data_IF_236851624018
#
_entry.id   IF_236851624018
#
_cell.length_a   1.000
_cell.length_b   1.000
_cell.length_c   1.000
_cell.angle_alpha   90.00
_cell.angle_beta   90.00
_cell.angle_gamma   90.00
#
_symmetry.space_group_name_H-M   'P 1'
#
loop_
_entity.id
_entity.type
_entity.pdbx_description
1 polymer ?
#
# COMPACT_ATOMS: atom_id res chain seq x y z
N UNK A 1 20.10 -0.86 -3.07
CA UNK A 1 20.72 0.11 -3.25
C UNK A 1 19.39 0.55 -2.24
N UNK A 2 20.45 0.87 -1.02
CA UNK A 2 19.43 1.51 0.37
C UNK A 2 18.80 2.97 0.11
N UNK A 3 17.53 2.86 0.09
CA UNK A 3 16.49 4.27 0.46
C UNK A 3 16.97 4.75 1.60
N UNK A 4 18.02 5.90 1.52
CA UNK A 4 18.08 6.45 2.78
C UNK A 4 16.99 7.32 2.99
N UNK A 5 15.88 7.02 3.84
CA UNK A 5 14.51 8.50 4.28
C UNK A 5 15.31 9.41 4.58
N UNK A 6 14.54 10.54 3.97
CA UNK A 6 14.82 11.46 4.29
C UNK A 6 13.56 11.94 5.27
N UNK A 7 13.15 11.51 6.84
CA UNK A 7 12.26 11.76 7.94
C UNK A 7 11.87 13.50 8.08
N UNK A 8 11.12 13.76 7.57
CA UNK A 8 10.79 15.11 7.32
C UNK A 8 9.78 15.03 8.50
N UNK A 9 10.12 15.08 9.90
CA UNK A 9 9.02 14.98 10.96
C UNK A 9 8.07 16.54 10.88
N UNK A 10 6.92 15.82 10.31
CA UNK A 10 5.48 17.54 10.64
C UNK A 10 4.49 16.89 11.23
N UNK A 11 4.70 16.59 12.46
CA UNK A 11 3.38 16.08 13.58
C UNK A 11 2.22 17.11 13.11
N UNK A 12 1.19 16.90 12.76
CA UNK A 12 -0.16 17.30 13.39
C UNK A 12 -1.27 16.83 12.59
N UNK A 13 -1.93 16.30 13.37
CA UNK A 13 -2.86 15.13 13.01
C UNK A 13 -3.81 15.54 13.63
N UNK A 14 -5.59 14.99 12.89
CA UNK A 14 -6.45 14.78 13.80
C UNK A 14 -6.35 13.08 13.63
N UNK A 15 -6.31 12.22 14.91
CA UNK A 15 -6.56 10.68 14.40
C UNK A 15 -7.77 10.68 14.63
N UNK A 16 -8.03 10.13 13.06
CA UNK A 16 -9.21 9.37 13.09
C UNK A 16 -8.75 7.76 13.44
N UNK A 17 -9.54 7.27 14.30
CA UNK A 17 -9.35 5.82 14.68
C UNK A 17 -8.61 5.05 13.42
N UNK A 18 -7.53 4.32 13.11
CA UNK A 18 -7.54 3.09 12.94
C UNK A 18 -8.20 1.89 13.62
N UNK A 19 -9.40 1.68 13.00
CA UNK A 19 -10.24 0.33 13.03
C UNK A 19 -9.21 -1.54 13.02
N UNK A 20 -8.74 -1.91 13.70
CA UNK A 20 -7.81 -3.45 13.63
C UNK A 20 -9.19 -4.50 13.95
N UNK A 21 -9.12 -4.88 12.91
CA UNK A 21 -9.81 -6.33 12.80
C UNK A 21 -9.12 -7.73 12.29
N UNK A 22 -9.44 -8.46 13.20
CA UNK A 22 -8.86 -9.67 13.52
C UNK A 22 -9.54 -11.05 13.03
N UNK A 23 -9.92 -11.44 11.76
CA UNK A 23 -10.71 -12.34 10.86
C UNK A 23 -9.70 -13.78 10.61
N UNK A 24 -10.80 -14.59 11.14
CA UNK A 24 -9.75 -15.63 10.49
C UNK A 24 -10.31 -16.29 9.17
N UNK A 25 -9.43 -16.79 8.46
CA UNK A 25 -9.96 -17.11 7.29
C UNK A 25 -10.27 -18.11 6.93
N UNK A 26 -10.79 -18.28 5.88
CA UNK A 26 -11.87 -19.90 5.97
C UNK A 26 -10.98 -21.47 5.36
N UNK A 27 -9.71 -20.90 4.70
CA UNK A 27 -8.80 -22.09 4.02
C UNK A 27 -7.33 -22.21 4.65
N UNK A 28 -7.30 -21.77 5.82
CA UNK A 28 -6.07 -21.79 7.13
C UNK A 28 -5.08 -20.65 6.74
N UNK A 29 -5.49 -19.82 6.63
CA UNK A 29 -4.87 -18.31 6.55
C UNK A 29 -4.96 -17.39 7.52
N UNK A 30 -4.29 -16.48 7.76
CA UNK A 30 -4.86 -15.73 9.17
C UNK A 30 -4.21 -14.50 8.48
N UNK A 31 -5.93 -13.62 8.94
CA UNK A 31 -5.77 -12.17 8.66
C UNK A 31 -5.71 -10.91 9.02
N UNK A 32 -5.12 -10.16 8.96
CA UNK A 32 -5.20 -8.90 9.80
C UNK A 32 -5.57 -8.04 9.14
N UNK A 33 -6.92 -7.22 9.41
CA UNK A 33 -6.92 -6.00 8.24
C UNK A 33 -6.77 -4.36 9.07
N UNK A 34 -6.20 -3.76 8.55
CA UNK A 34 -6.21 -2.50 9.46
C UNK A 34 -6.81 -1.08 8.19
N UNK A 35 -7.41 -0.48 8.95
CA UNK A 35 -8.35 0.34 7.55
C UNK A 35 -7.92 1.98 8.44
N UNK A 36 -7.50 2.88 7.39
CA UNK A 36 -7.60 4.47 7.89
C UNK A 36 -8.20 5.22 6.62
N UNK A 37 -8.95 6.45 7.23
CA UNK A 37 -9.61 7.75 6.63
C UNK A 37 -8.85 9.02 6.54
N UNK A 38 -9.03 9.35 5.65
CA UNK A 38 -8.31 10.79 5.56
C UNK A 38 -9.59 11.65 4.72
N UNK A 39 -9.52 12.52 5.54
CA UNK A 39 -10.27 14.12 5.01
C UNK A 39 -9.52 14.56 3.79
N UNK A 40 -9.85 14.99 2.73
CA UNK A 40 -9.26 15.69 1.64
C UNK A 40 -9.94 16.46 0.48
N UNK A 41 -9.51 17.30 -0.08
CA UNK A 41 -10.14 17.87 -1.30
C UNK A 41 -9.40 17.12 -2.48
N UNK A 42 -10.10 17.58 -3.65
CA UNK A 42 -9.99 17.22 -5.05
C UNK A 42 -8.91 17.44 -5.10
N UNK A 43 -7.90 17.03 -5.75
CA UNK A 43 -6.44 17.55 -6.67
C UNK A 43 -5.12 17.67 -5.57
N UNK A 44 -5.12 16.60 -4.28
CA UNK A 44 -4.36 16.21 -3.55
C UNK A 44 -3.44 15.36 -4.31
N UNK A 45 -2.69 14.83 -3.12
CA UNK A 45 -1.75 14.21 -3.62
C UNK A 45 -1.69 12.79 -2.69
N UNK A 46 -1.25 11.60 -3.12
CA UNK A 46 -1.42 10.09 -2.44
C UNK A 46 -0.11 9.67 -3.08
N UNK A 47 1.07 9.19 -1.39
CA UNK A 47 2.04 8.30 -2.11
C UNK A 47 1.97 7.04 -1.22
N UNK A 48 2.39 6.28 -2.12
CA UNK A 48 2.31 4.98 -1.02
C UNK A 48 3.27 4.16 -1.73
N UNK A 49 4.51 3.90 -0.65
CA UNK A 49 5.93 3.06 -0.65
C UNK A 49 5.71 1.83 0.00
N UNK A 50 6.08 0.77 -0.22
CA UNK A 50 6.03 -0.67 0.48
C UNK A 50 7.35 -1.27 -0.30
N UNK A 51 7.53 -2.54 0.69
CA UNK A 51 8.60 -3.06 -0.08
C UNK A 51 7.93 -4.35 -0.33
N UNK A 52 6.51 -4.69 0.37
CA UNK A 52 5.54 -6.17 0.09
C UNK A 52 3.88 -5.62 -0.34
N UNK A 53 3.72 -6.09 -1.09
CA UNK A 53 2.44 -6.31 -1.20
C UNK A 53 1.88 -5.37 -2.82
N UNK A 54 0.56 -5.78 -2.95
CA UNK A 54 -0.63 -5.08 -4.00
C UNK A 54 -1.13 -4.06 -3.91
N UNK A 55 -1.08 -3.23 -4.91
CA UNK A 55 -1.68 -1.61 -4.48
C UNK A 55 -3.16 -1.81 -5.67
N UNK A 56 -4.12 -1.70 -5.01
CA UNK A 56 -5.37 -1.55 -6.05
C UNK A 56 -6.05 -0.14 -5.61
N UNK A 57 -6.26 0.90 -6.51
CA UNK A 57 -6.38 2.22 -6.58
C UNK A 57 -8.37 2.31 -6.99
N UNK A 58 -9.11 2.65 -6.20
CA UNK A 58 -10.32 3.13 -6.51
C UNK A 58 -10.79 4.85 -6.34
N UNK A 59 -11.60 4.89 -7.34
CA UNK A 59 -11.91 6.20 -7.23
C UNK A 59 -13.38 6.51 -6.51
N UNK A 60 -13.82 7.79 -5.94
CA UNK A 60 -14.92 7.91 -5.68
C UNK A 60 -15.60 9.55 -6.03
N UNK A 61 -16.91 9.65 -5.79
CA UNK A 61 -17.27 11.11 -5.91
C UNK A 61 -16.76 11.57 -4.59
N UNK A 62 -16.30 11.44 -3.30
CA UNK A 62 -16.51 11.98 -2.14
C UNK A 62 -14.86 12.75 -2.17
N UNK A 63 -14.79 13.20 -0.94
CA UNK A 63 -13.38 13.92 -0.17
C UNK A 63 -13.01 13.10 0.30
N UNK A 64 -12.83 12.08 0.77
CA UNK A 64 -12.20 10.95 1.21
C UNK A 64 -10.87 10.45 0.85
N UNK A 65 -9.68 10.16 1.40
CA UNK A 65 -8.76 8.73 1.24
C UNK A 65 -8.99 7.98 2.38
N UNK A 66 -9.34 6.78 1.94
CA UNK A 66 -9.64 5.53 2.70
C UNK A 66 -8.45 4.15 2.24
N UNK A 67 -7.71 4.26 2.92
CA UNK A 67 -6.93 2.95 3.37
C UNK A 67 -7.60 2.48 3.73
N UNK A 68 -7.32 0.42 2.38
CA UNK A 68 -7.60 -0.92 3.58
C UNK A 68 -6.17 -1.81 3.22
N UNK A 69 -5.23 -2.15 4.49
CA UNK A 69 -4.70 -2.88 4.47
C UNK A 69 -4.99 -4.43 4.88
N UNK A 70 -4.86 -5.31 3.88
CA UNK A 70 -5.29 -6.94 4.38
C UNK A 70 -3.92 -7.20 4.85
N UNK A 71 -3.24 -7.99 5.60
CA UNK A 71 -1.79 -8.37 5.86
C UNK A 71 -2.80 -10.12 6.33
N UNK A 72 -1.84 -10.72 5.23
CA UNK A 72 -2.30 -12.32 4.84
C UNK A 72 -1.03 -13.79 5.73
N UNK A 73 -1.43 -14.01 6.56
CA UNK A 73 -0.14 -15.01 6.89
C UNK A 73 -0.55 -16.64 5.90
N UNK A 74 -0.19 -17.30 6.04
CA UNK A 74 -0.64 -18.64 5.25
C UNK A 74 -0.07 -19.50 6.34
N UNK A 75 -0.91 -19.42 7.82
CA UNK A 75 -0.67 -20.44 8.76
C UNK A 75 -2.12 -20.81 9.62
N UNK A 76 -2.37 -21.52 10.20
CA UNK A 76 -3.23 -22.09 10.90
C UNK A 76 -3.21 -21.33 12.35
N UNK A 77 -2.31 -20.89 12.67
CA UNK A 77 -1.51 -20.87 14.02
C UNK A 77 -1.69 -19.50 14.03
N UNK A 78 -2.60 -18.65 15.11
CA UNK A 78 -2.97 -17.35 15.26
C UNK A 78 -1.51 -16.58 16.30
N UNK A 79 -0.61 -17.37 16.76
CA UNK A 79 0.37 -16.95 17.05
C UNK A 79 1.83 -16.91 16.66
N UNK A 80 1.54 -18.07 14.99
CA UNK A 80 2.61 -17.77 14.28
C UNK A 80 2.02 -16.67 13.07
N UNK A 81 1.13 -16.11 13.28
CA UNK A 81 0.39 -14.95 11.98
C UNK A 81 0.93 -13.55 12.86
N UNK A 82 0.67 -13.64 14.07
CA UNK A 82 0.89 -12.46 14.71
C UNK A 82 2.77 -12.12 14.84
N UNK A 83 3.85 -13.27 14.76
CA UNK A 83 4.94 -13.00 14.77
C UNK A 83 5.79 -12.40 13.50
N UNK A 84 5.03 -13.11 12.37
CA UNK A 84 4.36 -12.59 10.74
C UNK A 84 4.12 -11.31 10.80
N UNK A 85 3.01 -10.96 10.99
CA UNK A 85 2.58 -9.69 11.03
C UNK A 85 3.28 -8.69 11.78
N UNK A 86 3.80 -9.06 12.84
CA UNK A 86 5.36 -8.12 13.54
C UNK A 86 6.22 -7.68 13.38
N UNK A 87 6.53 -8.36 11.70
CA UNK A 87 7.52 -7.76 10.93
C UNK A 87 7.06 -7.06 9.80
N UNK A 88 6.20 -6.41 10.00
CA UNK A 88 5.48 -5.48 8.80
C UNK A 88 5.08 -4.56 9.47
N UNK A 89 6.14 -3.06 9.48
CA UNK A 89 5.37 -1.94 10.06
C UNK A 89 4.38 -1.26 8.73
N UNK A 90 3.23 -0.68 9.15
CA UNK A 90 2.34 0.32 8.26
C UNK A 90 2.23 1.60 8.97
N UNK A 91 2.75 2.82 8.21
CA UNK A 91 2.68 3.80 8.94
C UNK A 91 1.87 5.13 8.09
N UNK A 92 1.64 6.08 8.19
CA UNK A 92 0.68 6.94 7.85
C UNK A 92 0.63 8.42 8.36
N UNK A 93 0.47 9.30 7.31
CA UNK A 93 0.75 10.35 7.52
C UNK A 93 -0.03 11.46 6.95
N UNK A 94 -0.62 12.40 6.89
CA UNK A 94 -1.39 13.45 6.42
C UNK A 94 -1.03 15.10 6.59
N UNK A 95 -0.38 15.65 5.49
CA UNK A 95 -0.22 17.42 5.61
C UNK A 95 -1.17 17.54 4.70
N UNK A 96 -2.43 18.80 5.10
CA UNK A 96 -3.07 19.05 4.75
C UNK A 96 -3.99 17.75 3.27
N UNK A 97 -3.84 18.22 2.04
CA UNK A 97 -4.16 17.01 1.29
C UNK A 97 -3.23 16.45 0.63
N UNK A 98 -2.13 16.07 1.15
CA UNK A 98 -1.14 15.09 1.03
C UNK A 98 -0.87 14.21 2.12
N UNK A 99 -1.15 12.54 1.53
CA UNK A 99 -1.41 11.39 1.89
C UNK A 99 -0.20 10.97 2.07
N UNK A 100 0.28 10.25 2.60
CA UNK A 100 1.31 9.07 2.87
C UNK A 100 1.36 7.86 3.53
N UNK A 101 1.67 6.74 3.17
CA UNK A 101 1.44 5.42 3.56
C UNK A 101 2.64 4.93 3.16
N UNK A 102 3.07 4.28 4.19
CA UNK A 102 4.91 3.64 4.37
C UNK A 102 4.31 1.77 4.53
N UNK A 103 4.65 1.52 4.26
CA UNK A 103 4.84 -0.10 4.56
C UNK A 103 6.13 -1.05 3.96
N UNK A 104 6.91 -1.09 5.54
CA UNK A 104 8.06 -1.77 5.83
C UNK A 104 8.43 -2.93 6.46
N UNK A 105 9.17 -4.07 5.80
CA UNK A 105 9.38 -4.99 6.55
C UNK A 105 10.87 -5.19 7.19
N UNK A 106 10.60 -5.36 8.82
CA UNK A 106 11.24 -4.66 9.64
C UNK A 106 12.09 -5.92 10.27
N UNK A 107 12.11 -6.93 9.34
CA UNK A 107 12.84 -8.11 9.82
C UNK A 107 14.35 -7.44 10.58
N UNK A 108 15.13 -8.39 11.27
CA UNK A 108 16.62 -8.23 11.41
C UNK A 108 17.66 -8.54 10.33
N UNK A 109 17.16 -9.79 9.58
CA UNK A 109 17.80 -10.31 8.56
C UNK A 109 17.26 -9.40 7.34
N UNK A 110 16.53 -8.29 7.54
CA UNK A 110 15.76 -7.64 5.81
C UNK A 110 15.12 -8.12 5.49
N UNK A 111 14.56 -7.39 4.49
CA UNK A 111 13.77 -8.09 2.80
C UNK A 111 14.57 -8.81 1.93
N UNK A 112 15.73 -8.48 1.58
CA UNK A 112 16.10 -9.27 0.44
C UNK A 112 16.55 -10.71 0.76
N UNK A 113 16.88 -10.92 2.62
CA UNK A 113 16.65 -12.58 3.15
C UNK A 113 15.50 -13.02 3.42
N UNK A 114 14.48 -12.11 3.52
CA UNK A 114 12.89 -13.13 3.51
C UNK A 114 12.99 -13.41 1.99
N UNK A 115 13.20 -12.50 0.68
CA UNK A 115 12.79 -12.72 -0.27
C UNK A 115 13.74 -14.15 -0.78
N UNK A 116 15.25 -14.51 -0.51
CA UNK A 116 15.75 -15.06 -0.56
C UNK A 116 15.79 -16.61 -0.12
N UNK A 117 14.60 -16.44 0.78
CA UNK A 117 14.16 -17.95 1.97
C UNK A 117 13.01 -17.86 1.73
N UNK A 118 12.53 -17.84 0.49
CA UNK A 118 10.51 -18.44 -0.39
C UNK A 118 9.66 -17.50 0.99
N UNK A 119 9.94 -16.54 1.57
CA UNK A 119 9.41 -15.56 2.16
C UNK A 119 8.68 -16.44 2.72
N UNK A 120 8.39 -16.09 4.30
CA UNK A 120 7.20 -16.71 4.98
C UNK A 120 5.95 -16.46 4.43
N UNK A 121 5.10 -17.51 3.80
CA UNK A 121 3.91 -17.32 3.16
C UNK A 121 3.06 -16.12 3.95
N UNK A 122 3.51 -14.88 3.40
CA UNK A 122 3.46 -13.64 3.80
C UNK A 122 2.84 -12.51 2.51
N UNK A 123 1.50 -12.16 2.48
CA UNK A 123 0.98 -10.83 1.62
C UNK A 123 0.79 -9.99 2.19
N UNK A 124 0.32 -8.73 1.47
CA UNK A 124 -0.29 -7.75 2.03
C UNK A 124 -0.94 -7.06 0.57
N UNK A 125 -2.56 -6.66 0.87
CA UNK A 125 -3.00 -6.42 -0.36
C UNK A 125 -3.72 -4.67 0.20
N UNK A 126 -3.37 -3.82 -0.31
CA UNK A 126 -3.65 -2.15 -0.29
C UNK A 126 -4.65 -2.25 -1.25
N UNK A 127 -5.83 -2.10 -0.48
CA UNK A 127 -7.40 -0.74 -1.17
C UNK A 127 -7.75 0.44 -0.85
N UNK A 128 -7.12 0.98 -1.86
CA UNK A 128 -7.14 2.60 -1.36
C UNK A 128 -8.42 3.11 -2.66
N UNK A 129 -9.15 3.70 -1.85
CA UNK A 129 -9.93 4.63 -2.60
C UNK A 129 -9.71 5.96 -2.11
N UNK A 130 -9.60 6.45 -3.94
CA UNK A 130 -9.35 8.20 -3.62
C UNK A 130 -9.97 9.31 -4.29
N UNK A 131 -10.45 10.16 -4.01
CA UNK A 131 -11.19 11.21 -5.34
C UNK A 131 -10.97 11.14 -6.70
N UNK A 132 -11.90 10.92 -7.44
CA UNK A 132 -11.69 11.03 -8.88
C UNK A 132 -10.39 11.71 -9.15
N UNK A 133 -10.73 12.99 -8.42
CA UNK A 133 -9.12 13.75 -9.26
C UNK A 133 -8.59 13.90 -8.00
N UNK A 134 -6.91 13.12 -8.34
CA UNK A 134 -6.07 12.95 -6.94
C UNK A 134 -5.01 12.91 -7.88
N UNK A 135 -3.73 13.08 -7.46
CA UNK A 135 -2.38 12.56 -8.05
C UNK A 135 -1.93 11.15 -7.08
N UNK A 136 -0.80 10.44 -7.84
CA UNK A 136 -0.46 9.14 -7.12
C UNK A 136 0.47 9.18 -7.76
N UNK A 137 1.26 8.58 -6.19
CA UNK A 137 3.38 8.21 -6.45
C UNK A 137 3.07 6.65 -5.80
N UNK A 138 3.10 5.70 -6.60
CA UNK A 138 2.95 4.53 -6.03
C UNK A 138 4.15 3.67 -6.59
N UNK A 139 4.90 3.36 -5.72
CA UNK A 139 6.14 2.43 -5.27
C UNK A 139 5.93 0.78 -4.60
N UNK A 140 6.35 0.28 -5.17
CA UNK A 140 6.25 -1.47 -4.32
C UNK A 140 7.42 -2.30 -4.84
N UNK A 141 8.43 -2.63 -3.82
CA UNK A 141 9.11 -3.87 -4.14
C UNK A 141 8.71 -5.22 -5.22
N UNK A 142 7.57 -5.70 -4.86
CA UNK A 142 6.97 -6.96 -4.91
C UNK A 142 4.87 -7.16 -4.85
N UNK A 143 4.69 -6.38 -6.35
CA UNK A 143 3.23 -6.67 -6.10
C UNK A 143 2.70 -5.97 -7.33
N UNK A 144 1.29 -6.23 -7.76
CA UNK A 144 0.87 -5.52 -8.64
C UNK A 144 0.27 -4.69 -7.98
N UNK A 145 0.38 -3.62 -9.32
CA UNK A 145 -0.66 -2.31 -9.01
C UNK A 145 -1.34 -2.12 -10.25
N UNK A 146 -2.53 -1.97 -9.74
CA UNK A 146 -4.19 -1.45 -9.81
C UNK A 146 -4.44 -0.74 -9.92
N UNK A 147 -5.23 0.50 -10.77
CA UNK A 147 -5.30 2.02 -11.19
C UNK A 147 -6.25 2.08 -11.57
N UNK A 148 -7.89 2.05 -11.22
CA UNK A 148 -9.16 2.77 -11.62
C UNK A 148 -9.24 4.19 -12.67
N UNK A 149 -10.22 4.23 -13.23
CA UNK A 149 -10.42 5.52 -13.53
C UNK A 149 -9.95 7.16 -12.74
N UNK A 150 -8.83 7.86 -13.58
CA UNK A 150 -8.67 8.47 -12.41
C UNK A 150 -8.59 9.98 -13.37
N UNK A 151 -8.66 11.20 -12.90
CA UNK A 151 -7.84 12.46 -13.45
C UNK A 151 -6.68 13.19 -12.49
N UNK A 152 -5.65 12.96 -13.17
CA UNK A 152 -4.61 13.21 -12.34
C UNK A 152 -3.22 13.34 -13.07
N UNK A 153 -2.14 13.30 -12.58
CA UNK A 153 -0.68 12.95 -12.60
C UNK A 153 -0.36 11.53 -11.63
N UNK A 154 -0.02 10.58 -12.89
CA UNK A 154 0.25 9.31 -12.21
C UNK A 154 1.51 8.88 -12.37
N UNK A 155 2.53 8.30 -11.41
CA UNK A 155 3.78 7.38 -11.26
C UNK A 155 3.27 6.15 -10.21
N UNK A 156 3.42 5.46 -11.30
CA UNK A 156 3.67 4.03 -10.49
C UNK A 156 4.65 2.70 -11.22
N UNK A 157 5.33 2.69 -9.86
CA UNK A 157 6.56 1.66 -9.99
C UNK A 157 6.73 0.20 -9.32
N UNK A 158 6.98 -0.71 -9.59
CA UNK A 158 7.22 -2.20 -9.26
C UNK A 158 8.18 -2.64 -9.43
N UNK A 159 8.76 -3.66 -8.89
CA UNK A 159 10.09 -4.40 -9.39
C UNK A 159 9.85 -5.94 -9.71
N UNK A 160 8.26 -6.46 -9.40
CA UNK A 160 8.16 -7.56 -9.44
C UNK A 160 6.99 -8.05 -9.98
N UNK A 161 5.88 -6.96 -10.24
CA UNK A 161 4.27 -7.35 -10.65
C UNK A 161 3.98 -6.59 -12.18
N UNK A 162 2.96 -7.00 -12.47
CA UNK A 162 2.00 -6.14 -13.30
C UNK A 162 1.45 -5.26 -12.90
N UNK A 163 1.53 -4.03 -13.90
CA UNK A 163 1.08 -2.80 -13.81
C UNK A 163 -0.67 -2.78 -14.89
N UNK A 164 -1.63 -2.40 -14.35
CA UNK A 164 -3.01 -2.18 -14.98
C UNK A 164 -3.76 -1.36 -14.21
N UNK A 165 -4.19 -0.14 -15.73
CA UNK A 165 -4.42 0.84 -15.54
C UNK A 165 -5.74 0.92 -16.17
N UNK A 166 -7.18 1.10 -16.31
CA UNK A 166 -8.43 1.83 -17.11
C UNK A 166 -7.96 3.48 -17.62
N UNK A 167 -8.56 4.20 -17.40
CA UNK A 167 -8.60 5.35 -18.12
C UNK A 167 -8.02 6.28 -16.93
N UNK A 168 -6.89 7.03 -17.26
CA UNK A 168 -5.84 8.15 -16.75
C UNK A 168 -6.04 9.57 -17.54
N UNK A 169 -6.97 10.15 -16.93
CA UNK A 169 -7.09 12.05 -17.73
C UNK A 169 -5.80 12.41 -16.94
N UNK A 170 -4.39 12.51 -17.84
CA UNK A 170 -3.27 13.35 -17.09
C UNK A 170 -1.98 12.75 -17.66
N UNK A 171 -0.30 13.32 -16.99
CA UNK A 171 0.25 12.60 -17.27
C UNK A 171 0.69 11.32 -16.04
N UNK A 172 1.15 10.42 -17.28
CA UNK A 172 1.04 8.78 -16.73
C UNK A 172 2.71 8.83 -17.23
N UNK A 173 3.27 7.84 -16.21
CA UNK A 173 4.98 7.56 -15.93
C UNK A 173 4.52 6.08 -15.11
N UNK A 174 4.48 5.07 -15.93
CA UNK A 174 4.88 3.85 -15.45
C UNK A 174 6.11 2.83 -15.42
N UNK A 175 6.40 1.92 -14.58
CA UNK A 175 7.66 1.13 -14.50
C UNK A 175 7.48 0.09 -14.08
N UNK A 176 7.88 -0.88 -14.63
CA UNK A 176 7.97 -2.65 -14.18
C UNK A 176 9.26 -2.76 -14.70
N UNK A 177 9.81 -3.83 -13.93
CA UNK A 177 11.26 -3.98 -13.87
C UNK A 177 10.91 -6.13 -14.19
N UNK A 178 10.08 -6.64 -13.72
CA UNK A 178 9.78 -7.99 -13.91
C UNK A 178 8.03 -8.45 -14.56
N UNK A 179 7.47 -7.57 -15.04
CA UNK A 179 6.02 -7.84 -15.34
C UNK A 179 5.48 -6.88 -16.49
N UNK A 180 4.35 -6.79 -16.65
CA UNK A 180 3.48 -6.49 -17.80
C UNK A 180 3.46 -4.77 -17.37
N UNK A 181 2.85 -4.39 -18.36
CA UNK A 181 1.87 -3.20 -18.30
C UNK A 181 1.38 -3.34 -19.35
N UNK A 182 -0.26 -3.02 -18.98
CA UNK A 182 -1.56 -2.85 -19.76
C UNK A 182 -1.92 -1.57 -19.49
N UNK A 183 -2.95 -0.86 -20.26
CA UNK A 183 -3.58 0.52 -20.33
C UNK A 183 -4.88 0.61 -20.96
#
# INVERSE_FOLDING_TARGET
MAIKGRYALVALSTALLATVVLAAGAWGEEEKKIEKEFTVTPGGNLTVETDIGSIEIETSAGNTVRVEATLIADTRSQSKAQKIFDKFELSFAQSGNDIEVIGEYIDERGFWDFLSHGGDNFNVHFLITVPQKFNLDLETAGGNIGIGDLDGTVRAETSGGDIRLAEVKGRLRVRTSGGNISL
#
